data_IF_537107241501
#
_entry.id   IF_537107241501
#
_cell.length_a   1.000
_cell.length_b   1.000
_cell.length_c   1.000
_cell.angle_alpha   90.00
_cell.angle_beta   90.00
_cell.angle_gamma   90.00
#
_symmetry.space_group_name_H-M   'P 1'
#
loop_
_entity.id
_entity.type
_entity.pdbx_description
1 polymer ?
#
# COMPACT_ATOMS: atom_id res chain seq x y z
N UNK A 1 7.21 -3.08 -17.51
CA UNK A 1 5.89 -2.87 -17.01
C UNK A 1 6.91 -1.78 -16.40
N UNK A 2 6.21 -0.43 -16.57
CA UNK A 2 7.22 0.79 -15.52
C UNK A 2 6.72 0.89 -13.89
N UNK A 3 5.53 0.31 -13.58
CA UNK A 3 5.81 0.69 -12.18
C UNK A 3 4.93 -0.58 -11.43
N UNK A 4 5.24 -0.95 -9.86
CA UNK A 4 4.06 -2.10 -9.33
C UNK A 4 3.30 -1.54 -8.11
N UNK A 5 2.47 -2.18 -8.45
CA UNK A 5 1.67 -1.44 -6.99
C UNK A 5 1.43 -2.76 -6.44
N UNK A 6 1.93 -2.84 -4.83
CA UNK A 6 1.88 -3.74 -3.91
C UNK A 6 0.85 -4.07 -3.35
N UNK A 7 -0.04 -5.03 -2.66
CA UNK A 7 -1.18 -4.86 -2.06
C UNK A 7 -1.19 -6.17 -1.04
N UNK A 8 -1.40 -6.68 0.18
CA UNK A 8 -1.63 -7.36 0.87
C UNK A 8 -3.11 -8.82 0.33
N UNK A 9 -2.61 -9.38 0.53
CA UNK A 9 -3.78 -10.54 -0.23
C UNK A 9 -4.89 -10.56 0.71
N UNK A 10 -5.03 -10.47 1.91
CA UNK A 10 -5.77 -10.76 3.15
C UNK A 10 -6.18 -9.39 3.62
N UNK A 11 -5.71 -8.19 2.91
CA UNK A 11 -6.15 -6.78 3.61
C UNK A 11 -8.18 -6.84 2.47
N UNK A 12 -9.06 -7.03 3.57
CA UNK A 12 -10.67 -7.80 3.00
C UNK A 12 -10.86 -6.08 2.49
N UNK A 13 -10.36 -4.96 3.32
CA UNK A 13 -11.05 -3.77 3.15
C UNK A 13 -10.24 -2.51 2.63
N UNK A 14 -9.37 -3.47 1.46
CA UNK A 14 -8.48 -2.57 0.62
C UNK A 14 -9.58 -1.40 -0.48
N UNK A 15 -10.05 -0.02 -0.05
CA UNK A 15 -10.35 0.91 -1.09
C UNK A 15 -9.98 0.74 -2.28
N UNK A 16 -10.09 0.44 -3.37
CA UNK A 16 -9.86 1.14 -4.73
C UNK A 16 -8.97 1.96 -4.74
N UNK A 17 -10.04 3.43 -4.55
CA UNK A 17 -9.44 4.68 -4.24
C UNK A 17 -8.22 4.99 -4.16
N UNK A 18 -7.57 4.18 -2.65
CA UNK A 18 -6.34 4.29 -2.28
C UNK A 18 -5.34 4.03 -3.14
N UNK A 19 -5.36 2.57 -4.07
CA UNK A 19 -4.72 2.44 -5.62
C UNK A 19 -4.76 3.37 -6.46
N UNK A 20 -5.62 3.81 -6.81
CA UNK A 20 -5.45 5.13 -7.40
C UNK A 20 -5.02 6.56 -7.20
N UNK A 21 -5.03 6.75 -5.48
CA UNK A 21 -4.32 8.04 -5.01
C UNK A 21 -2.83 7.71 -5.11
N UNK A 22 -2.47 6.05 -5.40
CA UNK A 22 -1.00 6.36 -4.83
C UNK A 22 -0.91 6.22 -6.87
N UNK A 23 -1.48 5.64 -7.94
CA UNK A 23 -0.99 5.63 -8.75
C UNK A 23 -0.75 7.25 -9.67
N UNK A 24 -1.66 7.95 -9.14
CA UNK A 24 -1.54 9.44 -9.09
C UNK A 24 -0.57 10.05 -8.84
N UNK A 25 -0.10 10.10 -7.72
CA UNK A 25 1.29 10.32 -7.26
C UNK A 25 2.57 9.85 -8.08
N UNK A 26 2.17 8.63 -8.77
CA UNK A 26 3.34 7.97 -9.40
C UNK A 26 3.71 8.59 -10.66
N UNK A 27 2.42 9.13 -11.20
CA UNK A 27 2.07 9.71 -12.32
C UNK A 27 2.86 10.94 -12.15
N UNK A 28 2.03 11.72 -11.15
CA UNK A 28 3.30 13.19 -10.78
C UNK A 28 4.77 13.22 -10.53
N UNK A 29 5.71 11.86 -10.40
CA UNK A 29 6.77 11.44 -10.58
C UNK A 29 7.90 11.06 -9.46
N UNK A 30 6.98 10.64 -8.08
CA UNK A 30 6.95 10.25 -7.46
C UNK A 30 7.36 8.48 -7.75
N UNK A 31 8.58 8.03 -7.08
CA UNK A 31 9.07 6.68 -7.60
C UNK A 31 8.80 5.57 -6.03
N UNK A 32 8.97 5.73 -5.47
CA UNK A 32 8.36 5.11 -3.85
C UNK A 32 6.93 5.68 -3.50
N UNK A 33 6.15 5.11 -3.55
CA UNK A 33 4.88 5.62 -3.22
C UNK A 33 3.83 4.80 -1.89
N UNK A 34 3.45 5.07 -0.55
CA UNK A 34 2.65 4.50 -0.19
C UNK A 34 1.20 4.93 0.44
N UNK A 35 0.01 4.53 0.47
CA UNK A 35 -1.03 4.55 1.64
C UNK A 35 -0.58 4.66 2.91
N UNK A 36 -1.57 5.99 3.48
CA UNK A 36 -1.15 6.33 4.99
C UNK A 36 -2.56 6.07 5.52
N UNK A 37 -2.77 5.75 6.99
CA UNK A 37 -4.20 5.77 8.08
C UNK A 37 -3.54 6.32 9.40
N UNK A 38 -4.09 6.91 9.65
CA UNK A 38 -3.80 7.77 10.89
C UNK A 38 -2.37 7.86 11.12
N UNK A 39 -1.52 8.51 9.81
CA UNK A 39 -0.22 8.78 9.58
C UNK A 39 0.59 7.61 9.68
N UNK A 40 0.06 6.69 9.97
CA UNK A 40 0.71 5.56 9.42
C UNK A 40 0.70 4.98 7.90
N UNK A 41 2.29 4.43 7.82
CA UNK A 41 1.62 4.06 6.71
C UNK A 41 1.02 2.34 6.46
N UNK A 42 0.66 2.06 5.30
CA UNK A 42 0.02 0.64 5.41
C UNK A 42 -0.41 0.49 3.18
N UNK A 43 -0.62 -0.22 3.35
CA UNK A 43 -1.10 -0.96 1.60
C UNK A 43 -2.25 -0.20 1.33
N UNK A 44 -2.45 0.39 0.11
CA UNK A 44 -0.86 -0.08 -1.16
C UNK A 44 0.50 0.92 -1.05
N UNK A 45 1.53 -0.17 -1.68
CA UNK A 45 2.56 0.56 -2.33
C UNK A 45 2.95 0.65 -3.35
N UNK A 46 3.36 1.43 -4.10
CA UNK A 46 4.16 1.82 -5.25
C UNK A 46 5.20 1.60 -5.31
N UNK A 47 6.03 0.77 -6.64
CA UNK A 47 7.36 1.06 -6.83
C UNK A 47 7.82 1.10 -8.27
N UNK A 48 8.51 2.24 -8.74
CA UNK A 48 8.63 2.57 -10.01
C UNK A 48 9.57 1.68 -10.45
N UNK A 49 9.96 1.69 -11.67
CA UNK A 49 10.54 0.03 -12.32
C UNK A 49 12.41 0.87 -11.85
N UNK A 50 12.16 1.33 -12.06
CA UNK A 50 13.47 2.25 -11.88
C UNK A 50 14.52 2.10 -10.38
N UNK A 51 13.79 1.45 -9.66
CA UNK A 51 13.51 1.41 -8.10
C UNK A 51 13.99 -0.19 -7.83
N UNK A 52 13.58 -1.05 -8.44
CA UNK A 52 13.53 -2.28 -8.01
C UNK A 52 15.15 -2.98 -7.67
N UNK A 53 16.15 -2.66 -8.35
CA UNK A 53 17.13 -3.28 -8.07
C UNK A 53 17.93 -2.38 -6.79
N UNK A 54 17.10 -1.32 -6.13
CA UNK A 54 17.77 -0.66 -5.31
C UNK A 54 16.94 -1.49 -3.80
N UNK A 55 15.76 -2.34 -4.17
CA UNK A 55 14.77 -2.75 -2.76
C UNK A 55 15.73 -4.18 -2.14
N UNK A 56 15.76 -4.13 -0.65
CA UNK A 56 16.35 -4.87 0.07
C UNK A 56 15.38 -6.24 0.64
N UNK A 57 16.18 -7.37 0.60
CA UNK A 57 15.20 -8.46 0.87
C UNK A 57 14.37 -8.34 2.31
N UNK A 58 14.89 -7.34 2.86
CA UNK A 58 13.92 -6.46 4.19
C UNK A 58 12.79 -5.95 3.94
N UNK A 59 12.62 -5.87 1.98
CA UNK A 59 11.41 -5.09 1.51
C UNK A 59 11.43 -3.31 1.84
N UNK A 60 10.14 -2.87 2.03
CA UNK A 60 10.22 -1.36 1.63
C UNK A 60 9.94 -0.84 3.10
N UNK A 61 10.17 -1.38 4.69
CA UNK A 61 9.36 -1.36 5.46
C UNK A 61 10.20 -0.21 6.72
N UNK A 62 11.66 -0.42 6.19
CA UNK A 62 12.26 0.87 6.66
C UNK A 62 12.90 2.12 5.53
N UNK A 63 12.54 1.86 4.11
CA UNK A 63 12.74 3.17 3.52
C UNK A 63 12.13 4.79 3.51
N UNK A 64 12.20 5.42 3.74
CA UNK A 64 11.63 6.68 3.20
C UNK A 64 10.71 6.62 2.29
N UNK A 65 9.52 7.31 2.10
CA UNK A 65 8.66 6.69 1.43
C UNK A 65 7.94 8.13 0.98
N UNK A 66 7.28 8.65 0.35
CA UNK A 66 5.74 8.98 -0.08
C UNK A 66 4.55 8.81 0.23
N UNK A 67 4.35 9.59 1.79
CA UNK A 67 3.32 9.20 2.14
C UNK A 67 1.48 9.48 1.02
N UNK A 68 0.83 8.84 0.86
CA UNK A 68 -0.55 9.00 0.36
C UNK A 68 -2.08 9.61 1.67
N UNK A 69 -2.20 10.70 2.25
CA UNK A 69 -3.29 10.25 3.04
C UNK A 69 -4.05 9.66 2.37
N UNK A 70 -4.70 8.58 2.96
CA UNK A 70 -6.05 7.44 2.90
C UNK A 70 -6.98 7.73 4.17
N UNK A 71 -6.59 8.93 5.08
CA UNK A 71 -7.66 8.38 5.97
C UNK A 71 -8.92 8.49 6.22
N UNK A 72 -9.51 9.23 5.08
CA UNK A 72 -10.99 9.17 4.55
C UNK A 72 -11.65 7.84 4.10
N UNK A 73 -10.68 6.96 3.84
CA UNK A 73 -10.64 5.47 2.97
C UNK A 73 -10.99 3.92 4.42
N UNK A 74 -10.56 4.73 5.41
CA UNK A 74 -10.27 3.60 6.22
C UNK A 74 -8.92 2.39 6.08
N UNK A 75 -8.36 1.93 7.27
CA UNK A 75 -7.22 1.27 6.84
C UNK A 75 -7.88 -0.07 6.04
N UNK A 76 -6.88 -1.18 5.38
CA UNK A 76 -7.55 -2.11 4.54
C UNK A 76 -7.69 -3.31 5.73
N UNK A 77 -6.74 -3.18 6.53
CA UNK A 77 -6.77 -4.29 7.72
C UNK A 77 -5.66 -5.66 7.02
N UNK A 78 -5.43 -6.77 7.84
CA UNK A 78 -5.19 -7.86 7.63
C UNK A 78 -5.10 -9.03 8.21
N UNK A 79 -5.66 -10.39 7.91
CA UNK A 79 -6.38 -11.13 8.44
C UNK A 79 -5.08 -11.94 8.71
N UNK A 80 -4.56 -12.38 9.72
CA UNK A 80 -3.38 -13.19 10.06
C UNK A 80 -3.78 -14.30 10.84
N UNK A 81 -5.26 -14.57 11.34
CA UNK A 81 -5.42 -15.78 11.80
C UNK A 81 -7.12 -15.95 11.45
N UNK A 82 -7.35 -16.85 11.78
CA UNK A 82 -9.27 -17.26 11.76
C UNK A 82 -9.79 -16.39 11.72
N UNK A 83 -9.47 -16.13 13.28
CA UNK A 83 -10.27 -15.30 14.36
C UNK A 83 -10.47 -13.88 13.94
N UNK A 84 -9.23 -13.57 12.81
CA UNK A 84 -9.75 -12.02 12.65
C UNK A 84 -10.32 -11.84 11.28
N UNK A 85 -10.91 -12.88 10.62
CA UNK A 85 -11.85 -12.84 9.97
C UNK A 85 -12.77 -11.87 10.19
N UNK A 86 -13.30 -10.72 9.31
CA UNK A 86 -14.50 -10.13 9.79
C UNK A 86 -15.91 -10.89 9.66
N UNK A 87 -16.80 -10.53 10.39
CA UNK A 87 -18.06 -11.19 10.49
C UNK A 87 -19.11 -11.32 9.11
N UNK A 88 -18.78 -10.58 8.46
CA UNK A 88 -19.09 -10.68 7.40
C UNK A 88 -18.79 -11.53 6.06
N UNK A 89 -17.39 -12.10 6.14
CA UNK A 89 -17.19 -13.37 5.40
C UNK A 89 -17.16 -14.82 6.56
N UNK A 90 -17.92 -14.78 7.30
CA UNK A 90 -18.45 -15.83 8.11
C UNK A 90 -19.39 -16.24 7.81
#
# INVERSE_FOLDING_TARGET
>A
TEAAVVVLADGPDLSPVAVDRVVERWRAGDNLVAASYGGSRGHPLLLARARWGDIPDEGLRNREIRLVPCDDLGAPGDVDRPDDLPERFR
#
